data_IF_223770486870
#
_entry.id   IF_223770486870
#
_cell.length_a   1.000
_cell.length_b   1.000
_cell.length_c   1.000
_cell.angle_alpha   90.00
_cell.angle_beta   90.00
_cell.angle_gamma   90.00
#
_symmetry.space_group_name_H-M   'P 1'
#
loop_
_entity.id
_entity.type
_entity.pdbx_description
1 polymer ?
#
# COMPACT_ATOMS: atom_id res chain seq x y z
N UNK A 1 -19.30 10.58 10.29
CA UNK A 1 -18.85 9.25 9.53
C UNK A 1 -17.47 9.54 9.03
N UNK A 2 -16.50 9.66 9.90
CA UNK A 2 -14.59 9.84 9.20
C UNK A 2 -14.54 8.91 8.54
N UNK A 3 -14.14 9.24 7.31
CA UNK A 3 -13.58 8.58 6.12
C UNK A 3 -12.28 8.14 6.30
N UNK A 4 -12.06 7.17 6.27
CA UNK A 4 -10.32 6.91 6.39
C UNK A 4 -9.92 6.66 4.92
N UNK A 5 -9.35 7.25 3.93
CA UNK A 5 -8.49 6.86 2.93
C UNK A 5 -7.29 5.93 2.72
N UNK A 6 -7.81 4.76 2.33
CA UNK A 6 -6.63 3.78 1.89
C UNK A 6 -5.98 3.73 0.83
N UNK A 7 -5.04 4.29 0.17
CA UNK A 7 -3.80 4.94 -0.97
C UNK A 7 -2.92 3.00 -1.39
N UNK A 8 -2.63 2.60 -2.22
CA UNK A 8 -1.77 2.08 -2.44
C UNK A 8 -1.10 2.29 -3.90
N UNK A 9 0.14 2.66 -3.26
CA UNK A 9 1.04 3.03 -4.67
C UNK A 9 1.73 1.71 -4.91
N UNK A 10 1.88 0.83 -5.81
CA UNK A 10 2.69 -0.22 -6.96
C UNK A 10 3.55 0.76 -8.05
N UNK A 11 4.68 0.32 -7.83
CA UNK A 11 5.34 0.77 -8.93
C UNK A 11 6.64 -0.71 -8.76
N UNK A 12 5.57 -0.94 -10.42
CA UNK A 12 6.85 -2.31 -10.33
C UNK A 12 8.23 -2.80 -10.80
N UNK A 13 8.57 -1.12 -11.49
CA UNK A 13 10.04 -1.33 -12.33
C UNK A 13 11.17 -0.43 -11.01
N UNK A 14 10.23 -0.24 -10.30
CA UNK A 14 10.97 0.41 -9.02
C UNK A 14 11.27 -0.53 -8.07
N UNK A 15 10.51 -1.70 -8.07
CA UNK A 15 10.32 -3.00 -6.98
C UNK A 15 10.19 -2.34 -5.67
N UNK A 16 8.86 -1.61 -5.44
CA UNK A 16 8.63 -0.81 -4.49
C UNK A 16 6.51 -0.63 -4.66
N UNK A 17 6.20 -0.95 -2.91
CA UNK A 17 5.19 -0.63 -2.91
C UNK A 17 4.63 0.34 -1.71
N UNK A 18 3.79 1.02 -1.50
CA UNK A 18 3.66 2.19 -0.30
C UNK A 18 2.45 2.24 0.07
N UNK A 19 1.87 1.47 1.49
CA UNK A 19 0.60 1.71 1.61
C UNK A 19 0.21 2.88 2.54
N UNK A 20 -0.66 3.74 2.30
CA UNK A 20 -1.25 4.95 2.86
C UNK A 20 -2.54 4.90 3.20
N UNK A 21 -2.93 4.89 4.75
CA UNK A 21 -3.74 5.35 5.54
C UNK A 21 -3.73 6.40 5.68
N UNK A 22 -4.82 7.58 5.29
CA UNK A 22 -4.98 8.98 5.35
C UNK A 22 -5.70 9.20 6.50
N UNK A 23 -6.12 9.74 7.64
CA UNK A 23 -7.03 10.23 8.59
C UNK A 23 -6.85 12.01 8.49
N UNK A 24 -8.54 12.17 8.03
CA UNK A 24 -8.80 13.22 8.20
C UNK A 24 -9.19 14.03 9.47
N UNK A 25 -9.15 15.47 9.21
CA UNK A 25 -8.02 16.58 8.73
C UNK A 25 -7.18 15.95 8.09
N UNK A 26 -5.93 15.89 9.11
CA UNK A 26 -4.69 15.38 9.62
C UNK A 26 -4.17 14.53 9.66
N UNK A 27 -3.53 13.65 9.08
CA UNK A 27 -2.57 12.65 9.51
C UNK A 27 -2.51 11.63 8.47
N UNK A 28 -1.60 10.68 8.44
CA UNK A 28 -1.54 9.65 7.81
C UNK A 28 -0.28 8.49 8.41
N UNK A 29 -0.95 6.87 7.95
CA UNK A 29 -0.24 6.03 8.29
C UNK A 29 0.26 5.68 7.37
N UNK A 30 1.82 5.55 6.73
CA UNK A 30 2.85 5.26 5.58
C UNK A 30 3.75 4.00 5.97
N UNK A 31 3.41 2.92 5.03
CA UNK A 31 4.47 1.65 4.98
C UNK A 31 5.03 1.64 3.71
N UNK A 32 6.38 1.85 3.70
CA UNK A 32 7.20 1.61 2.51
C UNK A 32 7.69 0.36 2.54
N UNK A 33 7.51 -0.35 1.42
CA UNK A 33 8.02 -1.81 0.90
C UNK A 33 8.44 -1.85 -0.12
N UNK A 34 9.95 -3.15 -0.04
CA UNK A 34 10.15 -3.61 -0.94
C UNK A 34 8.91 -4.70 -2.25
N UNK A 35 8.95 -4.86 -3.25
CA UNK A 35 8.61 -5.87 -3.60
C UNK A 35 9.34 -6.62 -5.08
N UNK A 36 8.91 -8.23 -4.68
CA UNK A 36 8.92 -9.19 -5.94
C UNK A 36 8.06 -9.64 -6.40
N UNK A 37 8.19 -9.57 -8.03
CA UNK A 37 6.95 -10.41 -8.58
C UNK A 37 7.38 -11.61 -8.82
N UNK A 38 6.99 -12.89 -8.42
CA UNK A 38 6.99 -14.30 -8.04
C UNK A 38 6.30 -15.03 -8.88
N UNK A 39 5.66 -14.31 -10.46
CA UNK A 39 4.72 -15.11 -11.56
C UNK A 39 4.10 -14.12 -11.98
N UNK A 40 2.95 -14.88 -12.59
CA UNK A 40 1.76 -13.81 -13.55
C UNK A 40 1.19 -12.93 -12.69
N UNK A 41 0.72 -13.34 -11.45
CA UNK A 41 -0.17 -12.70 -10.34
C UNK A 41 0.45 -12.36 -8.55
N UNK A 42 0.74 -12.92 -8.18
CA UNK A 42 2.12 -13.03 -7.60
C UNK A 42 2.83 -11.79 -7.18
N UNK A 43 2.62 -10.99 -6.05
CA UNK A 43 3.73 -10.30 -5.79
C UNK A 43 3.93 -10.15 -4.33
N UNK A 44 5.58 -10.90 -3.78
CA UNK A 44 5.89 -10.75 -2.47
C UNK A 44 5.83 -9.35 -2.26
N UNK A 45 6.14 -9.01 -0.65
CA UNK A 45 6.35 -7.67 -0.04
C UNK A 45 7.13 -7.69 1.25
N UNK A 46 7.82 -6.56 1.64
CA UNK A 46 8.83 -6.70 3.05
C UNK A 46 8.50 -5.14 2.72
N UNK A 47 8.42 -4.65 4.61
CA UNK A 47 8.51 -3.68 5.29
C UNK A 47 9.33 -3.26 5.42
N UNK A 48 9.98 -2.03 4.56
CA UNK A 48 11.38 -1.31 4.86
C UNK A 48 11.15 -0.11 5.92
N UNK A 49 10.10 0.44 6.12
CA UNK A 49 10.17 1.68 6.66
C UNK A 49 8.32 1.60 7.25
N UNK A 50 8.35 2.33 8.09
CA UNK A 50 6.78 2.50 8.67
C UNK A 50 6.77 3.90 9.36
N UNK A 51 5.86 4.84 9.19
CA UNK A 51 5.62 6.43 9.65
C UNK A 51 4.43 6.75 9.99
N UNK A 52 4.04 7.12 11.25
CA UNK A 52 2.90 7.82 11.71
C UNK A 52 2.81 9.26 11.79
N UNK A 53 2.22 9.90 10.84
CA UNK A 53 2.30 11.30 10.89
C UNK A 53 1.05 11.84 11.76
N UNK A 54 1.31 13.05 12.31
CA UNK A 54 0.31 13.47 13.27
C UNK A 54 0.02 14.90 12.84
N UNK A 55 -0.75 15.42 13.63
CA UNK A 55 -0.79 17.37 13.13
C UNK A 55 0.53 17.85 13.19
N UNK A 56 0.93 17.33 14.36
CA UNK A 56 2.26 17.95 15.46
C UNK A 56 3.64 17.53 15.13
N UNK A 57 3.17 15.74 14.80
CA UNK A 57 4.67 15.28 14.58
C UNK A 57 5.34 13.92 13.88
N UNK A 58 6.15 13.50 12.92
CA UNK A 58 6.29 12.33 12.53
C UNK A 58 6.81 11.52 13.37
N UNK A 59 6.13 10.09 13.48
CA UNK A 59 6.79 9.33 13.98
C UNK A 59 7.43 8.49 13.73
N UNK A 60 8.59 8.06 13.82
CA UNK A 60 9.07 6.40 13.02
C UNK A 60 9.11 5.22 13.74
N UNK A 61 8.32 4.28 13.12
CA UNK A 61 7.60 2.86 14.39
C UNK A 61 7.93 1.82 13.14
N UNK A 62 8.90 0.81 14.11
CA UNK A 62 9.71 -0.52 13.36
C UNK A 62 8.80 -0.80 12.27
N UNK A 63 9.30 -1.49 11.03
CA UNK A 63 8.42 -1.72 10.05
C UNK A 63 8.71 -3.32 9.72
N UNK A 64 7.54 -3.62 10.77
CA UNK A 64 7.57 -5.40 10.95
C UNK A 64 6.21 -5.81 10.02
N UNK A 65 6.90 -6.77 9.09
CA UNK A 65 6.05 -7.36 8.31
C UNK A 65 6.34 -7.59 7.02
N UNK A 66 6.08 -9.33 6.13
CA UNK A 66 6.26 -9.28 4.68
C UNK A 66 5.17 -10.61 4.74
N UNK A 67 4.55 -10.32 3.30
CA UNK A 67 3.56 -10.99 3.01
C UNK A 67 3.86 -11.11 1.32
N UNK A 68 2.43 -11.79 0.75
CA UNK A 68 2.41 -11.68 -0.73
C UNK A 68 0.77 -11.44 -0.98
N UNK A 69 0.50 -10.67 -1.92
CA UNK A 69 -0.80 -10.73 -2.68
C UNK A 69 -0.97 -11.30 -4.06
N UNK A 70 -1.55 -11.58 -4.57
CA UNK A 70 -2.28 -12.57 -5.89
C UNK A 70 -2.95 -11.30 -6.15
N UNK A 71 -2.77 -10.69 -7.60
CA UNK A 71 -3.98 -9.86 -8.26
C UNK A 71 -4.57 -11.30 -9.19
N UNK A 72 -5.70 -10.60 -8.65
CA UNK A 72 -6.77 -11.67 -9.52
C UNK A 72 -7.54 -11.02 -10.70
N UNK A 73 -7.92 -9.79 -10.74
CA UNK A 73 -8.15 -9.44 -11.50
C UNK A 73 -7.55 -7.34 -11.65
N UNK A 74 -7.66 -7.33 -13.11
CA UNK A 74 -6.96 -5.36 -12.78
C UNK A 74 -7.40 -5.14 -14.42
N UNK A 75 -7.99 -4.03 -14.55
CA UNK A 75 -8.81 -3.21 -16.06
C UNK A 75 -8.00 -1.67 -15.52
N UNK A 76 -8.63 -0.69 -16.19
CA UNK A 76 -8.19 0.74 -16.07
C UNK A 76 -8.77 1.63 -14.89
N UNK A 77 -9.89 0.96 -14.56
CA UNK A 77 -10.88 1.50 -13.22
C UNK A 77 -10.72 0.58 -11.80
N UNK A 78 -10.09 -0.24 -12.23
CA UNK A 78 -10.31 -1.35 -11.17
C UNK A 78 -9.25 -2.22 -10.50
N UNK A 79 -8.69 -2.84 -9.16
CA UNK A 79 -7.56 -4.14 -9.38
C UNK A 79 -8.83 -4.58 -8.07
N UNK A 80 -8.01 -6.02 -8.15
CA UNK A 80 -9.13 -6.70 -6.86
C UNK A 80 -7.59 -7.63 -6.78
N UNK A 81 -7.51 -7.68 -5.57
CA UNK A 81 -6.10 -8.39 -5.22
C UNK A 81 -6.96 -9.17 -3.79
N UNK A 82 -6.24 -10.52 -3.96
CA UNK A 82 -5.99 -11.43 -1.98
C UNK A 82 -4.85 -11.76 -1.64
N UNK A 83 -4.76 -11.43 -0.58
CA UNK A 83 -3.51 -11.51 0.43
C UNK A 83 -3.56 -12.90 1.16
N UNK A 84 -2.07 -13.08 1.96
CA UNK A 84 -1.89 -14.42 2.41
C UNK A 84 -2.53 -14.68 3.55
N UNK A 85 -3.54 -13.78 3.93
CA UNK A 85 -4.56 -13.94 4.99
C UNK A 85 -5.67 -14.43 4.58
N UNK A 86 -5.64 -14.18 3.67
CA UNK A 86 -7.13 -14.69 2.57
C UNK A 86 -8.36 -13.28 2.89
N UNK A 87 -7.41 -12.13 2.94
CA UNK A 87 -8.58 -10.49 2.75
C UNK A 87 -8.72 -10.45 1.01
N UNK A 88 -9.52 -10.24 0.77
CA UNK A 88 -9.69 -9.47 -0.59
C UNK A 88 -9.73 -8.02 -0.69
N UNK A 89 -8.75 -7.21 -1.73
CA UNK A 89 -8.59 -5.54 -1.70
C UNK A 89 -9.57 -4.85 -2.74
N UNK A 90 -10.36 -4.24 -3.06
CA UNK A 90 -11.24 -3.89 -4.14
C UNK A 90 -10.36 -2.30 -4.28
N UNK A 91 -9.54 -1.74 -5.09
CA UNK A 91 -9.13 -0.23 -4.79
C UNK A 91 -9.78 -0.21 -6.02
N UNK A 92 -9.83 1.69 -6.62
CA UNK A 92 -9.69 2.35 -8.10
C UNK A 92 -8.62 2.79 -8.27
N UNK A 93 -8.27 2.49 -9.47
CA UNK A 93 -7.35 3.57 -10.19
C UNK A 93 -7.33 5.23 -9.98
N UNK A 94 -6.77 5.32 -8.84
CA UNK A 94 -6.25 7.31 -8.48
C UNK A 94 -5.26 7.40 -9.25
N UNK A 95 -4.72 7.17 -10.66
CA UNK A 95 -4.11 7.70 -11.67
C UNK A 95 -2.40 7.42 -11.40
N UNK A 96 -1.10 7.83 -11.95
CA UNK A 96 0.43 7.73 -11.90
C UNK A 96 0.13 7.63 -10.22
N UNK A 97 1.41 6.73 -9.94
CA UNK A 97 2.26 6.36 -8.63
C UNK A 97 2.77 7.25 -8.19
N UNK A 98 2.21 8.13 -7.23
CA UNK A 98 2.63 9.56 -6.22
C UNK A 98 3.05 8.61 -4.67
N UNK A 99 4.26 9.21 -4.94
CA UNK A 99 5.21 8.46 -3.17
C UNK A 99 4.75 9.51 -2.46
N UNK A 100 4.41 9.52 -1.28
CA UNK A 100 4.03 9.94 -0.07
C UNK A 100 5.23 9.93 0.77
N UNK A 101 5.65 10.96 1.65
CA UNK A 101 6.67 11.29 2.35
C UNK A 101 5.88 11.47 3.35
#
# INVERSE_FOLDING_TARGET
>A
MQTKILTRVIDVDAKRLQNVITFPPSGAFIVDSSIAVEGPQRVSFKFNAAKLKTASRDWRVPPFGQGWFDTVYVDDKIRIAQDIRGDTLIVENDGAPRIFT
#
